data_IF_211226138377
#
_entry.id   IF_211226138377
#
_cell.length_a   1.000
_cell.length_b   1.000
_cell.length_c   1.000
_cell.angle_alpha   90.00
_cell.angle_beta   90.00
_cell.angle_gamma   90.00
#
_symmetry.space_group_name_H-M   'P 1'
#
loop_
_entity.id
_entity.type
_entity.pdbx_description
1 polymer ?
#
# COMPACT_ATOMS: atom_id res chain seq x y z
N UNK A 1 -29.99 23.33 -9.31
CA UNK A 1 -29.45 22.01 -8.76
C UNK A 1 -28.05 21.50 -8.93
N UNK A 2 -27.19 22.08 -8.33
CA UNK A 2 -25.85 21.31 -8.50
C UNK A 2 -25.46 20.16 -8.82
N UNK A 3 -25.23 19.53 -10.43
CA UNK A 3 -24.99 18.11 -10.49
C UNK A 3 -24.06 17.85 -9.41
N UNK A 4 -24.30 17.11 -8.92
CA UNK A 4 -23.37 16.15 -8.10
C UNK A 4 -22.22 15.03 -9.30
N UNK A 5 -21.40 15.84 -9.81
CA UNK A 5 -20.41 14.42 -10.40
C UNK A 5 -20.21 13.78 -10.05
N UNK A 6 -21.01 12.54 -10.01
CA UNK A 6 -20.30 11.00 -9.52
C UNK A 6 -19.18 10.78 -9.65
N UNK A 7 -18.82 10.20 -9.25
CA UNK A 7 -17.12 9.44 -9.57
C UNK A 7 -16.95 8.62 -10.49
N UNK A 8 -15.99 8.37 -11.61
CA UNK A 8 -16.57 7.74 -13.04
C UNK A 8 -16.43 6.13 -11.82
N UNK A 9 -16.16 5.55 -11.12
CA UNK A 9 -16.42 4.38 -10.23
C UNK A 9 -17.73 4.30 -9.05
N UNK A 10 -18.64 5.39 -9.62
CA UNK A 10 -19.83 5.46 -9.20
C UNK A 10 -20.45 3.75 -8.69
N UNK A 11 -20.10 3.02 -9.91
CA UNK A 11 -20.90 1.19 -9.37
C UNK A 11 -19.60 0.62 -8.69
N UNK A 12 -18.57 0.97 -7.93
CA UNK A 12 -17.82 0.64 -7.34
C UNK A 12 -16.25 -0.39 -8.47
N UNK A 13 -15.59 -0.79 -7.41
CA UNK A 13 -14.76 -1.40 -8.10
C UNK A 13 -14.66 -3.00 -7.72
N UNK A 14 -13.38 -3.87 -8.78
CA UNK A 14 -13.15 -5.12 -8.00
C UNK A 14 -11.75 -4.85 -7.64
N UNK A 15 -11.96 -5.76 -6.53
CA UNK A 15 -10.15 -5.47 -6.43
C UNK A 15 -10.05 -6.88 -5.22
N UNK A 16 -9.09 -7.46 -5.17
CA UNK A 16 -8.15 -8.67 -4.56
C UNK A 16 -6.77 -8.64 -5.10
N UNK A 17 -6.10 -8.21 -3.51
CA UNK A 17 -4.71 -8.95 -3.36
C UNK A 17 -4.05 -10.06 -3.73
N UNK A 18 -4.05 -10.29 -5.07
CA UNK A 18 -3.30 -11.75 -5.09
C UNK A 18 -1.87 -12.17 -4.24
N UNK A 19 -1.27 -11.11 -3.83
CA UNK A 19 0.46 -11.22 -3.27
C UNK A 19 1.31 -11.65 -3.82
N UNK A 20 0.90 -10.95 -5.15
CA UNK A 20 1.63 -11.31 -6.42
C UNK A 20 3.22 -10.79 -6.55
N UNK A 21 3.28 -9.56 -5.38
CA UNK A 21 4.62 -8.97 -5.00
C UNK A 21 5.07 -7.90 -6.04
N UNK A 22 4.24 -7.74 -7.37
CA UNK A 22 4.46 -6.54 -8.74
C UNK A 22 3.95 -5.19 -7.97
N UNK A 23 3.23 -5.13 -7.31
CA UNK A 23 2.52 -3.57 -6.71
C UNK A 23 3.50 -3.12 -5.41
N UNK A 24 3.69 -4.33 -4.94
CA UNK A 24 4.51 -3.46 -3.49
C UNK A 24 6.33 -3.22 -4.07
N UNK A 25 6.67 -3.98 -5.30
CA UNK A 25 7.91 -3.53 -6.14
C UNK A 25 8.40 -2.31 -6.32
N UNK A 26 9.34 -1.70 -6.80
CA UNK A 26 9.91 -0.15 -7.57
C UNK A 26 10.20 0.46 -7.23
N UNK A 27 10.87 1.14 -7.82
CA UNK A 27 11.10 2.92 -7.12
C UNK A 27 10.39 3.61 -7.14
N UNK A 28 8.79 3.78 -7.80
CA UNK A 28 7.93 4.84 -8.36
C UNK A 28 6.98 5.04 -7.53
N UNK A 29 7.31 4.04 -6.45
CA UNK A 29 6.05 4.20 -4.93
C UNK A 29 6.95 5.62 -3.84
N UNK A 30 8.05 5.88 -4.50
CA UNK A 30 8.62 7.21 -3.21
C UNK A 30 8.54 6.11 -1.83
N UNK A 31 8.21 6.82 -0.89
CA UNK A 31 8.82 6.18 0.62
C UNK A 31 7.92 5.96 0.87
N UNK A 32 7.66 4.77 1.98
CA UNK A 32 6.72 4.44 2.57
C UNK A 32 6.59 4.66 3.76
N UNK A 33 5.25 5.40 3.90
CA UNK A 33 5.66 6.31 5.39
C UNK A 33 4.85 5.62 6.46
N UNK A 34 5.61 5.78 7.64
CA UNK A 34 5.06 4.52 9.06
C UNK A 34 4.90 5.63 10.48
N UNK A 35 3.23 5.39 10.51
CA UNK A 35 3.19 5.97 12.22
C UNK A 35 3.59 5.33 13.39
N UNK A 36 3.72 6.06 14.19
CA UNK A 36 4.58 5.02 15.89
C UNK A 36 3.77 3.69 15.68
N UNK A 37 2.13 4.05 15.38
CA UNK A 37 1.66 2.78 16.12
C UNK A 37 1.69 1.81 15.04
N UNK A 38 2.15 1.63 13.84
CA UNK A 38 2.10 0.77 12.62
C UNK A 38 4.04 0.42 12.86
N UNK A 39 4.69 1.33 13.36
CA UNK A 39 6.18 0.68 13.76
C UNK A 39 5.84 -0.41 15.43
N UNK A 40 5.31 -0.04 15.95
CA UNK A 40 4.67 -0.79 16.92
C UNK A 40 4.02 -2.20 16.54
N UNK A 41 3.25 -2.27 15.33
CA UNK A 41 2.38 -3.62 14.72
C UNK A 41 3.62 -3.75 14.38
N UNK A 42 4.52 -3.19 13.34
CA UNK A 42 5.81 -4.06 12.74
C UNK A 42 6.65 -5.15 13.77
N UNK A 43 6.88 -4.18 14.61
CA UNK A 43 8.21 -4.25 16.02
C UNK A 43 7.30 -5.46 16.40
N UNK A 44 5.95 -5.76 16.73
CA UNK A 44 5.47 -6.93 17.32
C UNK A 44 5.48 -8.19 16.52
N UNK A 45 5.00 -7.84 15.09
CA UNK A 45 4.84 -9.26 14.28
C UNK A 45 6.22 -9.43 13.87
N UNK A 46 7.46 -8.64 13.81
CA UNK A 46 8.35 -9.55 13.77
C UNK A 46 9.41 -9.66 14.83
N UNK A 47 8.53 -10.02 15.89
CA UNK A 47 9.36 -10.08 17.20
C UNK A 47 10.54 -9.59 17.52
N UNK A 48 10.74 -8.29 17.40
CA UNK A 48 11.96 -7.17 17.70
C UNK A 48 11.18 -6.11 18.44
N UNK A 49 11.99 -5.61 19.19
CA UNK A 49 11.84 -4.32 19.69
C UNK A 49 11.89 -3.07 18.74
N UNK A 50 11.02 -2.18 19.62
CA UNK A 50 10.89 -0.68 18.76
C UNK A 50 12.53 -0.07 17.96
N UNK A 51 13.47 -0.78 19.13
CA UNK A 51 14.94 0.01 18.91
C UNK A 51 15.71 -0.62 17.81
N UNK A 52 15.64 -1.69 18.08
CA UNK A 52 15.54 -2.80 16.54
C UNK A 52 15.54 -2.56 15.02
N UNK A 53 14.15 -2.09 15.54
CA UNK A 53 13.36 -1.81 14.06
C UNK A 53 13.92 -0.51 13.85
N UNK A 54 13.35 0.23 14.41
CA UNK A 54 14.01 1.52 13.93
C UNK A 54 15.62 1.69 13.38
N UNK A 55 16.77 1.04 14.01
CA UNK A 55 17.99 0.67 13.22
C UNK A 55 18.03 0.23 12.13
N UNK A 56 17.11 -0.65 12.06
CA UNK A 56 17.83 -2.09 11.11
C UNK A 56 16.55 -1.79 9.96
N UNK A 57 15.35 -1.20 10.09
CA UNK A 57 14.69 -1.19 8.94
C UNK A 57 13.69 0.15 8.65
N UNK A 58 14.33 1.79 9.46
CA UNK A 58 13.36 2.47 9.29
C UNK A 58 14.35 3.92 8.88
N UNK A 59 14.28 4.61 8.39
CA UNK A 59 14.57 6.22 8.50
C UNK A 59 14.03 7.33 8.37
N UNK A 60 14.63 8.32 9.37
CA UNK A 60 13.73 9.77 9.22
C UNK A 60 14.06 10.81 7.95
N UNK A 61 12.98 11.12 7.54
CA UNK A 61 12.73 12.09 6.23
C UNK A 61 12.27 13.48 7.09
N UNK A 62 13.01 14.37 7.69
CA UNK A 62 11.97 15.30 8.31
C UNK A 62 11.73 14.97 9.13
N UNK A 63 10.36 15.35 9.15
CA UNK A 63 9.92 15.09 10.74
C UNK A 63 8.93 13.35 10.46
N UNK A 64 9.12 13.04 9.61
CA UNK A 64 8.57 11.58 9.01
C UNK A 64 9.39 10.57 8.91
N UNK A 65 8.61 8.68 9.40
CA UNK A 65 9.97 8.32 9.26
C UNK A 65 9.07 7.13 8.28
N UNK A 66 9.86 6.54 7.81
CA UNK A 66 9.50 5.95 6.59
C UNK A 66 10.15 4.07 6.46
N UNK A 67 9.78 3.25 5.98
CA UNK A 67 10.50 1.85 5.92
C UNK A 67 11.69 2.69 4.51
N UNK A 68 13.21 1.80 5.05
CA UNK A 68 13.64 2.09 4.08
C UNK A 68 13.91 0.73 2.90
N UNK A 69 14.82 1.08 1.57
CA UNK A 69 14.22 0.46 0.21
C UNK A 69 16.14 -0.89 0.33
N UNK A 70 15.83 -1.83 -0.31
CA UNK A 70 16.95 -2.50 -0.82
C UNK A 70 17.94 -1.67 -1.69
N UNK A 71 19.30 -1.41 -1.05
CA UNK A 71 20.22 -0.71 -2.02
C UNK A 71 20.28 -1.23 -3.71
N UNK A 72 20.23 -2.22 -4.06
CA UNK A 72 20.15 -2.49 -5.23
C UNK A 72 18.90 -2.71 -5.98
N UNK A 73 18.36 -3.19 -5.47
CA UNK A 73 16.56 -3.24 -6.19
C UNK A 73 16.04 -2.28 -5.93
N UNK A 74 15.67 -1.68 -5.13
CA UNK A 74 15.34 0.15 -4.29
C UNK A 74 13.54 -0.68 -3.98
N UNK A 75 13.47 -2.11 -3.70
CA UNK A 75 12.59 -2.60 -3.15
C UNK A 75 12.26 -2.36 -1.83
N UNK A 76 11.10 -2.34 -0.97
CA UNK A 76 11.09 -2.00 0.18
C UNK A 76 11.53 -3.41 0.77
N UNK A 77 12.55 -3.17 1.97
CA UNK A 77 13.20 -4.11 2.47
C UNK A 77 12.64 -5.58 2.93
N UNK A 78 11.39 -4.87 2.99
CA UNK A 78 10.19 -6.23 3.37
C UNK A 78 9.55 -7.06 2.56
N UNK A 79 10.13 -6.64 1.19
CA UNK A 79 9.54 -7.39 -0.09
C UNK A 79 10.43 -8.31 -0.49
N UNK A 80 10.60 -9.27 -0.03
CA UNK A 80 11.61 -10.83 -0.20
C UNK A 80 11.50 -12.04 -1.46
N UNK A 81 12.44 -12.37 -2.13
CA UNK A 81 12.24 -13.10 -2.50
C UNK A 81 12.03 -14.71 -2.02
N UNK A 82 10.22 -15.65 -2.13
CA UNK A 82 10.82 -16.60 -1.36
C UNK A 82 9.69 -17.67 -2.55
N UNK A 83 11.38 -18.77 -2.55
CA UNK A 83 10.60 -19.85 -3.27
C UNK A 83 10.75 -19.45 -4.86
N UNK A 84 11.18 -18.22 -5.57
CA UNK A 84 11.15 -17.82 -6.34
C UNK A 84 9.67 -16.70 -6.70
N UNK A 85 8.84 -16.07 -5.38
CA UNK A 85 7.95 -15.31 -5.80
C UNK A 85 8.49 -14.20 -4.70
N UNK A 86 8.26 -12.89 -5.03
CA UNK A 86 8.41 -11.56 -4.13
C UNK A 86 7.42 -11.95 -2.95
N UNK A 87 7.50 -11.71 -2.09
CA UNK A 87 6.23 -12.11 -0.91
C UNK A 87 6.98 -10.20 0.08
N UNK A 88 5.78 -10.07 0.60
CA UNK A 88 5.89 -8.91 1.88
C UNK A 88 5.50 -9.89 3.08
N UNK A 89 6.80 -9.65 4.06
CA UNK A 89 6.77 -10.21 4.99
C UNK A 89 6.61 -9.60 5.81
N UNK A 90 5.69 -8.87 6.11
CA UNK A 90 5.01 -7.93 6.94
C UNK A 90 3.72 -7.83 6.43
N UNK A 91 2.60 -8.66 5.56
CA UNK A 91 1.76 -8.62 4.67
C UNK A 91 0.73 -8.48 5.57
N UNK A 92 0.70 -8.76 6.86
CA UNK A 92 -0.90 -8.78 7.68
C UNK A 92 -0.24 -7.16 8.62
N UNK A 93 0.31 -6.93 8.71
CA UNK A 93 0.78 -5.38 9.30
C UNK A 93 1.23 -4.75 8.72
N UNK A 94 0.61 -4.34 7.46
CA UNK A 94 1.36 -3.31 6.35
C UNK A 94 0.63 -2.09 6.95
N UNK A 95 2.24 -0.88 6.65
CA UNK A 95 1.16 0.27 6.99
C UNK A 95 0.21 0.88 5.66
N UNK A 96 -0.77 2.07 5.96
CA UNK A 96 -1.82 1.78 5.78
C UNK A 96 -1.65 2.33 3.98
N UNK A 97 -1.11 2.93 3.86
CA UNK A 97 -0.39 3.06 2.26
C UNK A 97 -0.38 1.99 1.67
N UNK A 98 0.25 1.16 1.66
CA UNK A 98 0.18 -0.20 1.14
C UNK A 98 -1.28 -0.94 1.47
N UNK A 99 -1.94 -1.18 2.51
CA UNK A 99 -3.35 -1.61 2.34
C UNK A 99 -3.88 -0.73 1.86
N UNK A 100 -3.96 0.40 1.22
CA UNK A 100 -4.84 1.12 0.61
C UNK A 100 -4.87 1.48 -0.90
N UNK A 101 -3.48 0.10 -1.58
CA UNK A 101 -3.75 0.06 -2.47
C UNK A 101 -4.81 -0.63 -3.07
N UNK A 102 -5.42 -0.59 -4.39
CA UNK A 102 -4.88 0.29 -5.62
C UNK A 102 -5.61 1.77 -5.56
N UNK A 103 -6.51 2.11 -4.06
CA UNK A 103 -7.83 3.10 -3.97
C UNK A 103 -6.73 4.46 -3.58
N UNK A 104 -5.85 4.53 -4.17
CA UNK A 104 -4.79 5.96 -4.04
C UNK A 104 -5.10 6.91 -5.23
N UNK A 105 -5.83 7.92 -4.16
CA UNK A 105 -6.26 9.14 -5.22
C UNK A 105 -5.50 9.37 -6.74
N UNK A 106 -4.36 9.35 -7.16
CA UNK A 106 -3.91 8.81 -8.03
C UNK A 106 -4.34 7.99 -9.04
N UNK A 107 -4.59 6.67 -8.57
CA UNK A 107 -5.33 5.56 -9.57
C UNK A 107 -6.68 5.95 -9.64
N UNK A 108 -7.16 6.17 -8.89
CA UNK A 108 -8.61 6.82 -8.99
C UNK A 108 -8.95 8.07 -9.99
N UNK A 109 -8.23 8.86 -10.49
CA UNK A 109 -8.21 10.25 -11.11
C UNK A 109 -9.22 9.59 -12.41
N UNK A 110 -9.05 8.85 -13.07
CA UNK A 110 -9.54 8.35 -14.27
C UNK A 110 -9.76 6.42 -14.67
N UNK A 111 -10.47 6.42 -15.05
CA UNK A 111 -10.65 5.15 -15.94
C UNK A 111 -9.40 5.02 -16.73
N UNK A 112 -8.61 5.57 -16.91
CA UNK A 112 -7.41 5.33 -17.98
C UNK A 112 -6.15 5.24 -16.71
N UNK A 113 -6.25 6.04 -15.61
CA UNK A 113 -5.14 5.36 -14.17
C UNK A 113 -5.43 4.09 -14.21
N UNK A 114 -6.70 3.93 -13.37
CA UNK A 114 -6.83 2.61 -13.11
C UNK A 114 -6.39 1.62 -13.53
N UNK A 115 -6.60 1.15 -14.81
CA UNK A 115 -6.01 0.68 -16.11
C UNK A 115 -5.13 0.75 -16.19
N UNK A 116 -3.90 1.66 -15.59
CA UNK A 116 -2.17 1.72 -15.81
C UNK A 116 -1.84 0.61 -14.53
N UNK A 117 -2.84 1.20 -13.50
CA UNK A 117 -2.38 0.53 -11.91
C UNK A 117 -2.54 -0.81 -12.44
N UNK A 118 -3.56 -1.75 -13.20
CA UNK A 118 -3.94 -2.83 -13.21
C UNK A 118 -2.51 -3.67 -14.24
N UNK A 119 -1.93 -2.68 -15.05
CA UNK A 119 -1.00 -3.43 -15.67
C UNK A 119 0.44 -3.79 -14.56
N UNK A 120 0.13 -3.11 -13.52
CA UNK A 120 1.44 -3.55 -12.68
C UNK A 120 0.43 -4.53 -11.81
N UNK A 121 -0.34 -4.41 -11.07
CA UNK A 121 -1.41 -5.32 -10.19
C UNK A 121 -2.21 -6.35 -11.00
N UNK A 122 -2.30 -7.51 -10.48
CA UNK A 122 -3.05 -8.42 -11.71
C UNK A 122 -4.78 -8.73 -10.94
N UNK A 123 -4.37 -7.81 -9.30
CA UNK A 123 -5.47 -7.86 -8.48
C UNK A 123 -6.46 -6.90 -8.66
N UNK A 124 -6.24 -6.11 -9.42
CA UNK A 124 -6.91 -5.02 -9.87
C UNK A 124 -8.10 -6.06 -11.00
N UNK A 125 -9.28 -5.25 -10.85
CA UNK A 125 -10.73 -5.52 -11.42
C UNK A 125 -10.85 -7.65 -11.29
N UNK A 126 -10.73 -7.79 -9.76
CA UNK A 126 -10.76 -9.13 -9.87
C UNK A 126 -11.61 -9.21 -8.19
N UNK A 127 -11.89 -10.31 -7.91
CA UNK A 127 -12.62 -10.58 -6.31
C UNK A 127 -13.56 -9.41 -5.71
N UNK A 128 -13.34 -9.28 -4.76
CA UNK A 128 -14.48 -8.23 -3.83
C UNK A 128 -14.89 -6.92 -4.72
N UNK A 129 -15.89 -6.83 -4.62
CA UNK A 129 -16.31 -5.50 -5.02
C UNK A 129 -16.40 -4.52 -3.89
N UNK A 130 -15.80 -3.57 -3.94
CA UNK A 130 -15.59 -2.38 -3.18
C UNK A 130 -16.85 -1.40 -3.63
N UNK A 131 -17.80 -0.53 -2.74
CA UNK A 131 -18.78 0.04 -2.96
C UNK A 131 -17.94 2.00 -3.13
N UNK A 132 -18.51 2.40 -3.91
CA UNK A 132 -18.07 3.64 -3.75
C UNK A 132 -17.78 5.01 -2.99
N UNK A 133 -18.84 4.39 -1.63
CA UNK A 133 -18.75 4.66 -0.27
C UNK A 133 -17.55 4.25 0.49
N UNK A 134 -17.14 3.06 0.51
CA UNK A 134 -16.07 2.26 1.11
C UNK A 134 -14.62 2.56 0.26
N UNK A 135 -14.59 3.31 -1.00
CA UNK A 135 -13.45 3.66 -1.90
C UNK A 135 -13.28 5.06 -1.11
N UNK A 136 -14.32 5.89 -1.01
CA UNK A 136 -14.11 7.20 -0.69
C UNK A 136 -13.78 7.26 1.32
N UNK A 137 -14.13 6.60 1.59
CA UNK A 137 -13.69 6.38 3.11
C UNK A 137 -12.49 5.61 2.83
N UNK A 138 -11.99 4.50 2.18
CA UNK A 138 -10.31 4.02 2.34
C UNK A 138 -9.46 5.21 2.20
N UNK A 139 -9.51 6.21 0.91
CA UNK A 139 -9.04 7.40 0.27
C UNK A 139 -9.12 8.60 1.44
N UNK A 140 -9.80 8.55 2.56
CA UNK A 140 -9.33 9.23 4.02
C UNK A 140 -8.44 8.53 5.02
N UNK A 141 -9.10 7.70 4.92
CA UNK A 141 -8.27 6.94 6.05
C UNK A 141 -7.07 6.99 6.10
N UNK A 142 -6.58 7.44 7.06
CA UNK A 142 -4.73 7.75 8.02
C UNK A 142 -4.60 6.75 8.45
N UNK A 143 -5.24 6.07 8.84
CA UNK A 143 -4.90 4.80 10.30
C UNK A 143 -6.17 3.37 10.35
N UNK A 144 -5.78 2.49 9.70
CA UNK A 144 -6.21 1.02 9.35
C UNK A 144 -6.47 0.41 10.81
N UNK A 145 -6.00 0.90 11.99
CA UNK A 145 -6.33 0.13 13.35
C UNK A 145 -7.46 0.83 14.71
#
# INVERSE_FOLDING_TARGET
>A
MVKKNNPWYADGLHFECVQCGRCCAGPGEGFIWVSRTEIEFIANHLKQTISQLRRNFLRRVGLRTTIIEHPATKDCIFLQEKAGQRTCMIYHVRPNQCRNWPFWPNNLESLNTWNQAARKCPGINRGRLYSCEEIEQIKKTKKWW
#
